data_IF_621836935016
#
_entry.id   IF_621836935016
#
_cell.length_a   1.000
_cell.length_b   1.000
_cell.length_c   1.000
_cell.angle_alpha   90.00
_cell.angle_beta   90.00
_cell.angle_gamma   90.00
#
_symmetry.space_group_name_H-M   'P 1'
#
loop_
_entity.id
_entity.type
_entity.pdbx_description
1 polymer ?
#
# COMPACT_ATOMS: atom_id res chain seq x y z
N UNK A 1 42.36 -47.74 -11.23
CA UNK A 1 43.35 -46.68 -10.94
C UNK A 1 42.23 -45.10 -10.83
N UNK A 2 41.42 -44.89 -9.95
CA UNK A 2 40.28 -43.37 -10.49
C UNK A 2 41.12 -42.52 -9.17
N UNK A 3 40.78 -41.32 -9.70
CA UNK A 3 41.20 -40.24 -8.79
C UNK A 3 40.28 -40.40 -7.45
N UNK A 4 40.97 -39.81 -6.37
CA UNK A 4 40.62 -39.49 -5.41
C UNK A 4 40.52 -37.51 -5.13
N UNK A 5 39.43 -37.42 -5.19
CA UNK A 5 39.02 -35.66 -4.72
C UNK A 5 39.44 -35.51 -3.55
N UNK A 6 39.91 -34.21 -3.20
CA UNK A 6 40.55 -34.13 -1.82
C UNK A 6 39.63 -32.97 -1.13
N UNK A 7 39.58 -33.41 0.11
CA UNK A 7 38.41 -32.74 1.05
C UNK A 7 38.28 -31.33 1.35
N UNK A 8 37.36 -30.66 1.16
CA UNK A 8 37.48 -29.42 2.14
C UNK A 8 36.80 -29.56 3.77
N UNK A 9 38.12 -28.69 4.28
CA UNK A 9 37.94 -28.61 5.46
C UNK A 9 36.74 -27.76 5.83
N UNK A 10 35.83 -27.60 6.61
CA UNK A 10 34.89 -26.24 7.44
C UNK A 10 35.71 -25.77 8.33
N UNK A 11 35.90 -24.67 8.79
CA UNK A 11 36.35 -24.25 10.28
C UNK A 11 35.13 -24.13 10.94
N UNK A 12 35.65 -24.38 12.53
CA UNK A 12 34.72 -24.29 13.69
C UNK A 12 33.94 -23.27 13.99
N UNK A 13 32.77 -23.49 14.24
CA UNK A 13 31.89 -22.59 14.80
C UNK A 13 32.07 -21.94 16.50
N UNK A 14 32.49 -20.95 16.37
CA UNK A 14 33.21 -20.29 18.18
C UNK A 14 31.50 -19.93 18.41
N UNK A 15 31.21 -20.70 19.76
CA UNK A 15 29.98 -19.81 20.36
C UNK A 15 30.31 -18.96 21.53
N UNK A 16 29.26 -18.14 20.98
CA UNK A 16 29.33 -16.63 21.66
C UNK A 16 28.24 -16.47 22.43
N UNK A 17 27.71 -16.91 23.89
CA UNK A 17 26.75 -17.12 25.08
C UNK A 17 26.55 -15.03 25.13
N UNK A 18 24.77 -14.81 25.24
CA UNK A 18 24.80 -13.71 25.49
C UNK A 18 24.18 -13.28 26.50
N UNK A 19 24.40 -12.89 27.38
CA UNK A 19 23.86 -12.73 29.04
C UNK A 19 23.02 -11.66 28.64
N UNK A 20 21.60 -11.97 29.92
CA UNK A 20 20.45 -10.81 30.33
C UNK A 20 21.25 -9.93 31.18
N UNK A 21 20.31 -8.42 30.69
CA UNK A 21 20.68 -7.33 31.57
C UNK A 21 19.93 -6.02 30.94
N UNK A 22 18.87 -6.25 31.62
CA UNK A 22 17.24 -4.75 31.74
C UNK A 22 18.91 -3.81 31.84
N UNK A 23 17.62 -2.55 31.72
CA UNK A 23 17.94 -1.57 32.32
C UNK A 23 18.16 0.19 31.60
N UNK A 24 16.66 0.64 30.78
CA UNK A 24 16.68 2.50 30.79
C UNK A 24 16.89 3.03 30.19
N UNK A 25 16.33 3.52 29.48
CA UNK A 25 15.86 5.36 29.24
C UNK A 25 16.05 6.43 28.26
N UNK A 26 15.16 6.98 27.92
CA UNK A 26 15.14 8.26 27.20
C UNK A 26 16.01 8.97 27.00
N UNK A 27 16.23 9.49 25.38
CA UNK A 27 16.57 10.97 24.78
C UNK A 27 18.03 11.17 24.79
N UNK A 28 18.64 10.85 23.76
CA UNK A 28 19.17 12.02 22.73
C UNK A 28 20.36 11.51 21.89
N UNK A 29 20.11 12.47 20.62
CA UNK A 29 21.31 12.73 19.69
C UNK A 29 20.48 12.54 18.35
N UNK A 30 20.52 13.95 18.18
CA UNK A 30 21.40 14.79 17.00
C UNK A 30 21.46 14.54 15.63
N UNK A 31 20.97 15.77 14.72
CA UNK A 31 20.92 15.52 13.46
C UNK A 31 22.14 15.66 12.67
N UNK A 32 22.81 14.94 11.95
CA UNK A 32 24.04 15.41 10.59
C UNK A 32 23.20 15.20 9.59
N UNK A 33 23.51 16.16 8.70
CA UNK A 33 22.62 16.51 7.10
C UNK A 33 23.84 15.95 6.40
N UNK A 34 23.27 15.54 5.46
CA UNK A 34 24.13 15.19 4.20
C UNK A 34 22.81 15.40 2.90
N UNK A 35 23.41 16.12 2.06
CA UNK A 35 22.62 16.47 1.39
C UNK A 35 22.66 15.37 -0.51
N UNK A 36 21.05 15.22 -0.49
CA UNK A 36 20.82 14.51 -1.92
C UNK A 36 19.21 15.12 -2.35
N UNK A 37 18.97 15.37 -3.20
CA UNK A 37 17.58 16.23 -3.60
C UNK A 37 16.77 14.94 -3.88
N UNK A 38 15.81 15.72 -3.10
CA UNK A 38 14.14 15.21 -3.22
C UNK A 38 12.86 16.38 -2.74
N UNK A 39 13.36 17.56 -3.99
CA UNK A 39 11.76 18.71 -4.12
C UNK A 39 10.51 17.86 -4.47
N UNK A 40 9.93 17.79 -3.93
CA UNK A 40 8.33 17.63 -4.13
C UNK A 40 7.35 16.79 -3.26
N UNK A 41 7.64 17.17 -2.19
CA UNK A 41 6.75 16.76 -1.35
C UNK A 41 5.63 18.14 -0.80
N UNK A 42 5.31 19.31 -1.70
CA UNK A 42 4.52 19.93 -1.18
C UNK A 42 4.04 20.43 -2.86
N UNK A 43 2.83 20.64 -3.39
CA UNK A 43 1.65 21.20 -4.53
C UNK A 43 1.24 20.36 -5.20
N UNK A 44 0.23 19.89 -4.62
CA UNK A 44 -0.86 19.30 -5.72
C UNK A 44 -2.43 19.91 -5.20
N UNK A 45 -2.59 20.55 -4.60
CA UNK A 45 -3.90 21.45 -4.18
C UNK A 45 -4.21 22.41 -5.07
N UNK A 46 -4.65 22.09 -6.51
CA UNK A 46 -4.83 23.29 -7.57
C UNK A 46 -4.99 22.97 -9.09
N UNK A 47 -5.86 21.72 -9.33
CA UNK A 47 -6.15 21.98 -10.76
C UNK A 47 -7.86 21.31 -10.75
N UNK A 48 -8.06 22.05 -11.34
CA UNK A 48 -10.03 21.87 -11.59
C UNK A 48 -10.33 20.66 -12.48
N UNK A 49 -11.05 19.89 -11.95
CA UNK A 49 -11.89 18.84 -12.89
C UNK A 49 -12.41 18.94 -13.77
N UNK A 50 -11.91 18.48 -15.16
CA UNK A 50 -12.42 18.77 -16.35
C UNK A 50 -13.20 17.17 -16.52
N UNK A 51 -14.81 17.04 -16.18
CA UNK A 51 -15.61 16.04 -16.62
C UNK A 51 -15.12 14.66 -17.63
N UNK A 52 -15.53 13.55 -17.19
CA UNK A 52 -15.57 12.06 -17.67
C UNK A 52 -16.87 11.56 -17.16
N UNK A 53 -17.55 10.84 -18.46
CA UNK A 53 -18.64 10.30 -18.11
C UNK A 53 -18.19 8.75 -18.30
N UNK A 54 -18.33 7.83 -18.30
CA UNK A 54 -19.86 7.32 -16.75
C UNK A 54 -19.59 5.61 -16.34
N UNK A 55 -19.58 5.21 -15.54
CA UNK A 55 -20.15 4.16 -14.72
C UNK A 55 -20.71 4.30 -13.41
N UNK A 56 -22.02 4.63 -13.33
CA UNK A 56 -23.17 4.43 -12.58
C UNK A 56 -23.23 4.26 -11.30
N UNK A 57 -22.08 5.72 -10.52
CA UNK A 57 -22.11 5.78 -9.14
C UNK A 57 -22.47 7.26 -9.20
N UNK A 58 -22.89 8.38 -8.26
CA UNK A 58 -22.50 9.58 -8.39
C UNK A 58 -21.24 9.91 -7.97
N UNK A 59 -20.77 10.63 -9.40
CA UNK A 59 -19.34 10.59 -9.20
C UNK A 59 -19.33 12.49 -8.30
N UNK A 60 -20.50 12.78 -7.93
CA UNK A 60 -19.87 13.69 -6.61
C UNK A 60 -20.21 13.50 -5.35
N UNK A 61 -19.92 12.39 -5.14
CA UNK A 61 -20.13 11.39 -3.59
C UNK A 61 -19.04 10.88 -3.30
N UNK A 62 -17.43 11.26 -3.85
CA UNK A 62 -16.06 10.63 -3.93
C UNK A 62 -15.15 11.18 -2.76
N UNK A 63 -15.13 10.25 -1.78
CA UNK A 63 -14.15 11.18 -0.22
C UNK A 63 -12.93 11.00 -1.13
N UNK A 64 -11.94 11.41 -1.09
CA UNK A 64 -10.45 11.37 -1.16
C UNK A 64 -9.56 10.85 0.33
N UNK A 65 -8.31 9.75 0.09
CA UNK A 65 -8.11 9.36 0.92
C UNK A 65 -6.45 9.08 0.57
N UNK A 66 -6.36 9.13 2.25
CA UNK A 66 -4.47 8.44 2.31
C UNK A 66 -4.27 7.35 2.98
N UNK A 67 -3.38 6.33 2.35
CA UNK A 67 -2.82 5.64 3.22
C UNK A 67 -1.99 5.84 4.56
N UNK A 68 -2.66 5.77 5.31
CA UNK A 68 -2.26 6.69 7.13
C UNK A 68 -1.44 4.94 7.15
N UNK A 69 -1.48 3.88 7.44
CA UNK A 69 -0.82 2.75 7.93
C UNK A 69 -1.68 1.61 7.39
N UNK A 70 0.04 0.45 7.52
CA UNK A 70 -0.16 -0.54 6.80
C UNK A 70 0.56 -1.52 8.00
N UNK A 71 -0.63 -2.17 8.77
CA UNK A 71 -0.38 -2.91 10.35
C UNK A 71 -0.37 -4.29 9.78
N UNK A 72 0.46 -5.14 10.29
CA UNK A 72 0.69 -6.17 9.86
C UNK A 72 -0.16 -6.95 10.99
N UNK A 73 -0.27 -8.28 11.09
CA UNK A 73 -0.68 -9.20 12.05
C UNK A 73 0.28 -9.97 12.38
N UNK A 74 0.40 -9.96 14.13
CA UNK A 74 1.96 -10.49 14.83
C UNK A 74 1.81 -11.99 14.56
N UNK A 75 0.87 -12.88 13.92
CA UNK A 75 0.82 -13.99 13.28
C UNK A 75 1.22 -13.98 12.13
N UNK A 76 1.24 -12.80 11.17
CA UNK A 76 2.03 -13.04 9.55
C UNK A 76 0.87 -13.46 8.47
N UNK A 77 -0.42 -13.58 9.02
CA UNK A 77 -1.37 -14.09 8.33
C UNK A 77 -2.43 -13.14 7.36
N UNK A 78 -2.37 -11.42 8.15
CA UNK A 78 -3.21 -10.63 7.49
C UNK A 78 -2.19 -9.62 7.75
N UNK A 79 -2.58 -8.51 7.21
CA UNK A 79 -2.65 -6.94 7.31
C UNK A 79 -3.84 -6.03 7.16
N UNK A 80 -3.71 -4.93 7.61
CA UNK A 80 -4.61 -3.89 7.73
C UNK A 80 -3.92 -2.91 7.10
N UNK A 81 -4.76 -2.29 5.96
CA UNK A 81 -4.16 -1.25 5.27
C UNK A 81 -5.43 -0.20 5.73
N UNK A 82 -5.06 1.31 6.44
CA UNK A 82 -5.48 1.99 6.99
C UNK A 82 -5.88 2.99 6.03
N UNK A 83 -6.98 3.61 5.23
CA UNK A 83 -7.08 4.88 4.75
C UNK A 83 -7.50 5.79 5.26
N UNK A 84 -6.85 7.35 5.20
CA UNK A 84 -7.57 8.62 6.19
C UNK A 84 -8.49 9.47 5.06
N UNK A 85 -9.46 10.08 5.50
CA UNK A 85 -10.25 10.98 4.54
C UNK A 85 -9.54 12.45 5.26
N UNK A 86 -8.62 12.57 6.00
CA UNK A 86 -8.21 14.26 6.55
C UNK A 86 -8.81 14.56 7.52
N UNK A 87 -10.50 14.45 7.72
CA UNK A 87 -11.33 14.70 8.68
C UNK A 87 -11.66 13.82 9.83
N UNK A 88 -10.64 13.22 10.10
CA UNK A 88 -10.70 12.53 11.00
C UNK A 88 -11.39 10.72 11.04
N UNK A 89 -11.98 10.67 10.31
CA UNK A 89 -12.23 9.34 9.66
C UNK A 89 -10.90 8.85 9.13
N UNK A 90 -11.19 6.94 9.05
CA UNK A 90 -10.80 6.10 8.87
C UNK A 90 -11.11 5.03 8.40
N UNK A 91 -10.67 4.35 7.04
CA UNK A 91 -11.27 3.15 6.72
C UNK A 91 -10.24 2.17 6.68
N UNK A 92 -10.60 0.91 7.71
CA UNK A 92 -9.90 0.15 7.73
C UNK A 92 -9.94 -1.41 6.87
N UNK A 93 -9.18 -1.75 6.04
CA UNK A 93 -9.62 -2.63 5.31
C UNK A 93 -8.53 -4.22 5.25
N UNK A 94 -8.65 -5.31 5.41
CA UNK A 94 -8.09 -6.68 5.61
C UNK A 94 -8.01 -6.56 4.48
N UNK A 95 -6.41 -7.11 4.50
CA UNK A 95 -6.11 -7.32 2.96
C UNK A 95 -4.49 -8.74 3.58
N UNK A 96 -4.50 -9.75 2.55
CA UNK A 96 -3.80 -10.70 3.03
C UNK A 96 -2.52 -10.38 3.01
N UNK A 97 -1.15 -10.78 4.26
CA UNK A 97 0.13 -10.69 4.12
C UNK A 97 1.22 -9.69 2.88
N UNK A 98 0.93 -10.89 1.73
CA UNK A 98 1.61 -10.68 0.70
C UNK A 98 1.16 -9.33 0.02
N UNK A 99 0.13 -8.69 0.19
CA UNK A 99 -0.31 -7.47 -0.59
C UNK A 99 -0.44 -6.30 0.43
N UNK A 100 -0.26 -6.21 1.89
CA UNK A 100 0.24 -5.80 2.74
C UNK A 100 1.36 -4.94 2.18
N UNK A 101 2.39 -6.10 2.13
CA UNK A 101 3.53 -6.04 1.44
C UNK A 101 3.94 -5.54 0.33
N UNK A 102 3.18 -5.37 -0.75
CA UNK A 102 3.45 -4.68 -1.98
C UNK A 102 2.97 -3.35 -1.71
N UNK A 103 1.94 -3.28 -0.96
CA UNK A 103 1.73 -1.74 -1.10
C UNK A 103 2.41 -1.35 0.34
N UNK A 104 3.14 -1.39 0.96
CA UNK A 104 4.15 -0.52 1.73
C UNK A 104 5.31 -0.34 1.38
N UNK A 105 5.77 -1.57 0.38
CA UNK A 105 7.27 -1.09 -0.47
C UNK A 105 6.73 -0.22 -1.40
N UNK A 106 5.45 -0.24 -2.27
CA UNK A 106 5.30 0.76 -3.41
C UNK A 106 5.20 2.14 -2.10
N UNK A 107 4.46 2.84 -1.26
CA UNK A 107 4.98 3.58 -0.63
C UNK A 107 5.72 3.84 -0.19
N UNK A 108 6.51 3.19 -0.18
CA UNK A 108 8.17 3.26 0.50
C UNK A 108 8.92 3.83 -1.04
N UNK A 109 8.52 3.20 -2.05
CA UNK A 109 9.11 3.75 -3.06
C UNK A 109 10.43 2.70 -3.41
N UNK A 110 10.64 1.26 -2.55
CA UNK A 110 11.66 1.00 -2.49
C UNK A 110 11.67 -0.03 -3.89
N UNK A 111 12.68 -0.24 -4.44
CA UNK A 111 12.99 -0.78 -6.29
C UNK A 111 13.88 -2.36 -5.74
N UNK A 112 13.16 -3.16 -6.19
CA UNK A 112 14.42 -4.43 -6.18
C UNK A 112 14.93 -4.45 -7.35
N UNK A 113 15.94 -5.52 -7.19
CA UNK A 113 17.28 -5.71 -8.45
C UNK A 113 16.50 -6.69 -9.59
N UNK A 114 15.29 -7.09 -9.41
CA UNK A 114 13.75 -7.29 -10.23
C UNK A 114 12.96 -7.11 -10.49
N UNK A 115 11.94 -6.24 -11.12
CA UNK A 115 10.78 -5.82 -10.88
C UNK A 115 9.68 -7.08 -9.99
N UNK A 116 8.93 -6.84 -8.69
CA UNK A 116 8.06 -7.25 -8.41
C UNK A 116 6.50 -7.04 -9.18
N UNK A 117 5.73 -8.01 -8.82
CA UNK A 117 4.23 -7.98 -9.67
C UNK A 117 4.08 -6.69 -10.20
N UNK A 118 3.98 -5.77 -8.87
CA UNK A 118 3.09 -4.81 -9.60
C UNK A 118 3.63 -3.80 -10.43
N UNK A 119 5.56 -3.47 -9.80
CA UNK A 119 6.15 -2.96 -10.39
C UNK A 119 6.45 -3.78 -11.99
N UNK A 120 5.88 -4.69 -12.57
CA UNK A 120 5.82 -5.48 -13.59
C UNK A 120 4.56 -4.34 -13.83
N UNK A 121 3.59 -4.75 -13.73
CA UNK A 121 2.26 -4.85 -14.13
C UNK A 121 1.98 -2.91 -14.22
N UNK A 122 2.83 -2.22 -12.91
CA UNK A 122 2.84 -0.38 -13.78
C UNK A 122 3.72 -0.60 -14.96
N UNK A 123 4.79 -0.98 -15.72
CA UNK A 123 5.55 -1.33 -16.77
C UNK A 123 4.77 -1.79 -17.65
N UNK A 124 4.25 -2.89 -17.47
CA UNK A 124 2.67 -3.36 -18.53
C UNK A 124 1.75 -1.90 -18.77
N UNK A 125 1.38 -1.13 -18.03
CA UNK A 125 0.42 -0.15 -18.81
C UNK A 125 1.45 1.30 -19.54
N UNK A 126 2.70 1.15 -18.67
CA UNK A 126 3.75 2.27 -19.45
C UNK A 126 3.62 1.66 -20.77
N UNK A 127 4.07 0.20 -20.98
CA UNK A 127 4.55 -0.06 -22.50
C UNK A 127 3.36 -0.24 -23.32
N UNK A 128 2.41 0.01 -23.09
CA UNK A 128 0.78 0.38 -23.61
C UNK A 128 0.06 1.52 -23.80
N UNK A 129 1.19 2.46 -23.34
CA UNK A 129 0.74 3.99 -23.55
C UNK A 129 -0.97 4.23 -22.61
N UNK A 130 -0.53 3.24 -21.15
CA UNK A 130 -1.98 3.27 -20.32
C UNK A 130 -1.51 4.65 -19.75
N UNK A 131 -2.03 5.71 -19.13
CA UNK A 131 -2.15 6.39 -18.01
C UNK A 131 -2.66 6.26 -16.92
N UNK A 132 -2.14 5.83 -15.69
CA UNK A 132 -2.88 5.65 -14.74
C UNK A 132 -3.57 6.98 -13.92
N UNK A 133 -4.80 7.08 -13.75
CA UNK A 133 -5.58 8.28 -13.42
C UNK A 133 -5.74 8.04 -12.12
N UNK A 134 -6.42 7.22 -11.80
CA UNK A 134 -6.93 6.84 -9.88
C UNK A 134 -7.42 5.46 -10.04
N UNK A 135 -7.85 5.51 -8.24
CA UNK A 135 -8.20 4.25 -8.01
C UNK A 135 -9.61 4.80 -7.29
N UNK A 136 -10.68 3.75 -7.50
CA UNK A 136 -12.02 4.51 -6.81
C UNK A 136 -11.96 2.64 -5.88
N UNK A 137 -12.27 3.33 -4.61
CA UNK A 137 -13.12 1.95 -3.48
C UNK A 137 -14.71 2.54 -3.66
N UNK A 138 -15.23 1.31 -4.42
CA UNK A 138 -16.68 1.83 -5.10
C UNK A 138 -17.85 1.05 -4.16
N UNK A 139 -17.74 0.18 -2.93
CA UNK A 139 -18.69 -0.47 -2.76
C UNK A 139 -18.40 -1.13 -1.56
N UNK A 140 -19.00 -2.04 -0.60
CA UNK A 140 -19.07 -2.70 0.27
C UNK A 140 -20.22 -3.94 0.42
N UNK A 141 -19.86 -5.42 -0.26
CA UNK A 141 -20.87 -6.08 0.16
C UNK A 141 -20.67 -7.34 0.73
N UNK A 142 -21.19 -7.47 1.40
CA UNK A 142 -20.97 -8.78 2.58
C UNK A 142 -19.83 -9.25 2.85
N UNK A 143 -19.31 -7.78 3.45
CA UNK A 143 -17.89 -7.66 3.78
C UNK A 143 -16.95 -7.37 2.95
N UNK A 144 -17.15 -7.76 1.40
CA UNK A 144 -16.10 -7.65 0.62
C UNK A 144 -16.38 -6.31 -0.06
N UNK A 145 -15.09 -5.46 -0.18
CA UNK A 145 -14.54 -4.41 -1.11
C UNK A 145 -14.30 -4.48 -2.40
N UNK A 146 -15.25 -4.17 -3.49
CA UNK A 146 -14.64 -3.66 -4.53
C UNK A 146 -14.13 -2.28 -4.90
N UNK A 147 -13.07 -2.59 -5.96
CA UNK A 147 -12.67 -1.30 -6.45
C UNK A 147 -12.40 -1.29 -7.81
N UNK A 148 -11.94 -0.07 -8.08
CA UNK A 148 -11.94 0.16 -10.04
C UNK A 148 -10.68 0.61 -9.98
N UNK A 149 -9.35 0.75 -10.87
CA UNK A 149 -8.41 1.45 -11.35
C UNK A 149 -8.77 2.15 -12.73
N UNK A 150 -8.87 3.14 -12.48
CA UNK A 150 -8.99 4.01 -14.16
C UNK A 150 -7.96 4.59 -14.49
N UNK A 151 -7.90 4.37 -15.69
CA UNK A 151 -6.76 4.38 -16.44
C UNK A 151 -7.28 5.31 -18.15
N UNK A 152 -6.78 6.01 -18.49
CA UNK A 152 -7.09 7.00 -19.84
C UNK A 152 -5.70 6.06 -21.37
N UNK A 153 -6.50 5.74 -22.46
CA UNK A 153 -6.10 5.06 -23.11
C UNK A 153 -6.18 5.27 -24.31
N UNK A 154 -5.28 5.51 -25.56
CA UNK A 154 -5.62 6.58 -26.38
C UNK A 154 -6.98 7.75 -25.94
N UNK A 155 -6.56 8.41 -24.89
CA UNK A 155 -7.47 9.70 -24.79
C UNK A 155 -8.99 9.32 -24.62
N UNK A 156 -9.34 7.87 -24.01
CA UNK A 156 -10.79 7.34 -23.87
C UNK A 156 -10.31 6.72 -22.18
N UNK A 157 -11.38 7.36 -21.04
CA UNK A 157 -10.95 6.69 -19.78
C UNK A 157 -11.91 5.19 -19.93
N UNK A 158 -10.78 4.24 -19.34
CA UNK A 158 -11.16 3.13 -19.36
C UNK A 158 -11.07 2.56 -17.56
N UNK A 159 -12.29 1.70 -17.28
CA UNK A 159 -12.37 1.45 -15.65
C UNK A 159 -11.58 -0.49 -15.96
N UNK A 160 -10.98 -0.22 -14.91
CA UNK A 160 -10.35 -2.04 -14.55
C UNK A 160 -10.97 -2.68 -13.46
N UNK A 161 -11.85 -3.70 -13.55
CA UNK A 161 -12.00 -4.21 -11.34
C UNK A 161 -11.08 -4.74 -11.36
N UNK A 162 -11.00 -4.41 -9.94
CA UNK A 162 -9.81 -4.88 -8.98
C UNK A 162 -10.21 -4.63 -7.23
N UNK A 163 -9.71 -5.67 -6.67
CA UNK A 163 -9.66 -6.09 -5.42
C UNK A 163 -8.50 -4.14 -4.92
N UNK A 164 -9.19 -3.80 -3.53
CA UNK A 164 -8.91 -2.42 -3.01
C UNK A 164 -7.22 -2.79 -3.07
N UNK A 165 -6.46 -3.91 -2.16
CA UNK A 165 -5.35 -4.36 -2.23
C UNK A 165 -4.60 -4.15 -3.17
N UNK A 166 -5.21 -4.09 -4.57
CA UNK A 166 -4.34 -4.59 -5.89
C UNK A 166 -3.91 -2.87 -6.23
N UNK A 167 -5.28 -2.46 -6.28
CA UNK A 167 -5.72 -1.06 -6.58
C UNK A 167 -4.70 -0.19 -6.24
N UNK A 168 -4.58 -0.49 -4.61
CA UNK A 168 -4.06 0.85 -3.97
C UNK A 168 -2.53 0.18 -4.12
N UNK A 169 -2.20 -0.81 -4.27
CA UNK A 169 -0.81 -1.51 -4.85
C UNK A 169 0.05 -0.75 -5.61
N UNK A 170 -1.00 -0.74 -6.87
CA UNK A 170 -0.57 0.30 -8.12
C UNK A 170 -0.87 1.41 -7.95
N UNK A 171 -1.56 2.46 -7.16
CA UNK A 171 -1.78 3.82 -6.94
C UNK A 171 -0.71 4.82 -6.15
N UNK A 172 0.10 3.52 -5.24
CA UNK A 172 1.53 4.10 -5.04
C UNK A 172 2.70 4.02 -5.64
N UNK A 173 2.38 3.11 -6.96
CA UNK A 173 3.38 2.81 -7.47
C UNK A 173 3.18 4.33 -8.89
N UNK A 174 1.92 4.25 -9.39
CA UNK A 174 1.73 5.06 -10.01
C UNK A 174 1.63 6.70 -9.74
N UNK A 175 1.34 6.73 -8.57
CA UNK A 175 1.44 7.95 -7.62
C UNK A 175 0.17 8.89 -8.12
N UNK A 176 -0.93 8.05 -7.86
CA UNK A 176 -2.20 8.19 -8.50
C UNK A 176 -2.93 8.56 -7.20
N UNK A 177 -4.39 9.14 -7.52
CA UNK A 177 -5.11 9.09 -6.27
C UNK A 177 -5.53 8.06 -5.70
N UNK A 178 -5.93 8.39 -4.35
CA UNK A 178 -7.10 7.12 -3.94
C UNK A 178 -8.60 7.60 -3.71
N UNK A 179 -9.62 7.27 -3.92
CA UNK A 179 -11.15 7.95 -3.87
C UNK A 179 -11.46 6.68 -3.34
N UNK A 180 -12.86 7.14 -2.31
CA UNK A 180 -13.67 5.82 -1.68
C UNK A 180 -15.03 6.76 -2.11
N UNK A 181 -15.96 5.82 -2.24
CA UNK A 181 -17.09 6.08 -2.29
C UNK A 181 -17.95 6.61 -1.33
N UNK A 182 -18.68 7.78 -0.63
CA UNK A 182 -19.12 8.67 0.29
C UNK A 182 -19.92 7.42 1.05
N UNK A 183 -20.86 6.77 0.80
CA UNK A 183 -21.05 4.97 1.42
C UNK A 183 -20.85 4.43 1.87
N UNK A 184 -19.25 4.29 0.95
CA UNK A 184 -19.07 3.10 1.69
C UNK A 184 -18.03 3.47 3.09
N UNK A 185 -17.53 5.00 3.07
CA UNK A 185 -16.88 5.80 4.30
C UNK A 185 -17.94 5.73 5.50
N UNK A 186 -19.20 5.64 5.07
CA UNK A 186 -20.19 6.04 5.83
C UNK A 186 -20.80 4.81 6.62
N UNK A 187 -20.51 3.91 5.92
CA UNK A 187 -20.70 2.22 6.41
C UNK A 187 -19.96 1.82 6.98
N UNK A 188 -18.70 1.86 6.46
CA UNK A 188 -17.42 1.13 7.56
C UNK A 188 -16.18 2.00 7.95
N UNK A 189 -16.23 3.01 8.09
CA UNK A 189 -15.50 4.31 8.28
C UNK A 189 -15.51 4.24 10.00
N UNK A 190 -14.06 4.28 10.42
CA UNK A 190 -13.88 4.88 11.85
C UNK A 190 -13.71 5.98 12.36
N UNK A 191 -13.17 6.35 13.70
CA UNK A 191 -12.46 6.89 14.47
C UNK A 191 -11.50 6.77 14.69
N UNK A 192 -10.13 7.17 14.81
CA UNK A 192 -8.96 6.78 15.04
C UNK A 192 -8.75 6.24 16.73
N UNK A 193 -9.68 6.21 17.79
CA UNK A 193 -9.85 5.94 18.22
C UNK A 193 -10.06 4.64 18.78
N UNK A 194 -10.89 3.83 17.35
CA UNK A 194 -11.56 2.49 17.47
C UNK A 194 -10.36 1.96 16.75
N UNK A 195 -9.27 2.44 15.90
CA UNK A 195 -8.35 1.74 15.12
C UNK A 195 -7.42 0.63 15.83
N UNK A 196 -7.11 0.85 17.11
CA UNK A 196 -6.51 -0.44 18.29
C UNK A 196 -7.25 -1.30 18.66
N UNK A 197 -8.80 -1.15 18.48
CA UNK A 197 -9.59 -2.23 18.80
C UNK A 197 -9.93 -3.16 17.86
N UNK A 198 -9.49 -3.05 16.56
CA UNK A 198 -9.87 -3.77 15.62
C UNK A 198 -9.22 -5.30 15.46
N UNK A 199 -10.64 -6.13 15.35
CA UNK A 199 -9.85 -7.75 15.67
C UNK A 199 -10.37 -8.29 14.21
N UNK A 200 -9.66 -8.82 13.24
CA UNK A 200 -9.67 -9.47 11.99
C UNK A 200 -11.23 -10.14 12.63
N UNK A 201 -12.33 -10.41 11.11
CA UNK A 201 -13.83 -10.65 10.85
C UNK A 201 -13.78 -12.35 10.96
N UNK A 202 -14.29 -12.03 11.82
CA UNK A 202 -15.09 -13.96 12.03
C UNK A 202 -14.94 -15.15 10.68
N UNK A 203 -14.24 -15.84 10.42
CA UNK A 203 -14.20 -16.35 9.39
C UNK A 203 -15.83 -17.30 9.51
N UNK A 204 -16.99 -16.75 8.55
CA UNK A 204 -17.76 -17.98 8.32
C UNK A 204 -17.78 -19.03 8.30
#
# INVERSE_FOLDING_TARGET
MKPSTPELTRPAAEDARLSDGSGMSRRQFVATSALGAGAGVAALLSREASAAPAAAGHADDMVPVVVDDVIKSHRGDYGIVVLADGDGRYLPIWVGHFEAQAIRLGLQGITSARPMTYDFAHSLLEATEATARHVVITELREMTYFAQFVVTFRGEERTVDSRPSDAIALAARAGVPILVATDVMDAAGIREDEIPQLEPPKRA
#
